data_IF_096422868321
#
_entry.id   IF_096422868321
#
_cell.length_a   1.000
_cell.length_b   1.000
_cell.length_c   1.000
_cell.angle_alpha   90.00
_cell.angle_beta   90.00
_cell.angle_gamma   90.00
#
_symmetry.space_group_name_H-M   'P 1'
#
loop_
_entity.id
_entity.type
_entity.pdbx_description
1 polymer ?
#
# COMPACT_ATOMS: atom_id res chain seq x y z
N UNK A 1 -20.44 8.78 -13.27
CA UNK A 1 -19.58 9.65 -12.87
C UNK A 1 -19.29 10.66 -13.78
N UNK A 2 -18.84 11.69 -13.90
CA UNK A 2 -18.93 13.13 -14.55
C UNK A 2 -17.18 12.63 -15.43
N UNK A 3 -17.28 12.22 -16.78
CA UNK A 3 -16.52 12.01 -17.71
C UNK A 3 -15.50 12.67 -17.80
N UNK A 4 -14.16 13.21 -17.55
CA UNK A 4 -13.40 13.97 -17.91
C UNK A 4 -13.60 14.55 -19.26
N UNK A 5 -13.52 15.84 -19.35
CA UNK A 5 -13.32 16.17 -21.35
C UNK A 5 -11.75 16.49 -21.68
N UNK A 6 -11.42 15.99 -22.52
CA UNK A 6 -10.10 16.18 -23.55
C UNK A 6 -9.11 17.07 -22.71
N UNK A 7 -9.45 18.42 -22.56
CA UNK A 7 -9.26 19.77 -21.90
C UNK A 7 -8.88 19.43 -20.78
N UNK A 8 -9.42 19.07 -19.53
CA UNK A 8 -9.65 18.91 -18.18
C UNK A 8 -8.18 17.93 -17.70
N UNK A 9 -8.15 16.94 -19.12
CA UNK A 9 -7.21 15.54 -18.85
C UNK A 9 -5.70 16.39 -19.19
N UNK A 10 -5.93 17.18 -20.09
CA UNK A 10 -4.33 18.08 -20.54
C UNK A 10 -4.20 18.75 -19.19
N UNK A 11 -4.65 19.74 -19.02
CA UNK A 11 -4.46 20.54 -17.93
C UNK A 11 -3.65 19.63 -16.48
N UNK A 12 -4.54 18.42 -16.32
CA UNK A 12 -4.15 17.50 -15.02
C UNK A 12 -2.86 17.28 -15.64
N UNK A 13 -2.68 16.32 -16.99
CA UNK A 13 -1.32 15.97 -17.52
C UNK A 13 -0.01 17.05 -17.16
N UNK A 14 -0.38 18.30 -17.72
CA UNK A 14 0.45 19.75 -17.77
C UNK A 14 0.68 20.44 -16.11
N UNK A 15 -0.06 19.55 -15.38
CA UNK A 15 -0.14 19.98 -13.51
C UNK A 15 1.09 18.58 -13.19
N UNK A 16 0.92 17.28 -13.68
CA UNK A 16 1.48 16.39 -12.89
C UNK A 16 2.81 16.09 -13.12
N UNK A 17 2.74 16.61 -14.62
CA UNK A 17 4.47 16.37 -15.64
C UNK A 17 5.05 17.64 -15.31
N UNK A 18 4.73 18.57 -14.92
CA UNK A 18 5.15 20.26 -14.56
C UNK A 18 5.73 20.79 -15.72
N UNK A 19 5.05 20.81 -16.71
CA UNK A 19 5.45 20.99 -18.19
C UNK A 19 5.56 22.33 -18.08
N UNK A 20 4.87 23.31 -17.26
CA UNK A 20 5.49 24.93 -17.01
C UNK A 20 6.95 25.04 -16.08
N UNK A 21 7.19 24.03 -15.96
CA UNK A 21 8.85 23.86 -14.68
C UNK A 21 8.85 24.15 -13.07
N UNK A 22 7.31 25.12 -12.99
CA UNK A 22 7.33 25.86 -11.78
C UNK A 22 6.09 25.13 -11.21
N UNK A 23 5.52 24.12 -11.49
CA UNK A 23 4.28 23.48 -10.84
C UNK A 23 4.93 23.24 -9.27
N UNK A 24 4.60 23.42 -7.97
CA UNK A 24 4.89 23.12 -6.42
C UNK A 24 4.32 21.42 -6.41
N UNK A 25 5.07 20.45 -6.10
CA UNK A 25 4.88 18.75 -5.79
C UNK A 25 3.40 18.91 -5.28
N UNK A 26 2.96 19.96 -4.12
CA UNK A 26 1.81 19.67 -3.64
C UNK A 26 0.63 19.24 -4.82
N UNK A 27 0.43 20.65 -5.77
CA UNK A 27 -0.19 20.67 -6.92
C UNK A 27 -0.17 19.49 -7.58
N UNK A 28 0.96 19.17 -7.78
CA UNK A 28 1.23 17.46 -8.48
C UNK A 28 0.72 16.78 -8.26
N UNK A 29 0.41 16.48 -6.91
CA UNK A 29 -0.20 15.08 -5.81
C UNK A 29 -1.47 15.44 -5.95
N UNK A 30 -2.18 16.75 -6.03
CA UNK A 30 -3.41 16.59 -6.29
C UNK A 30 -4.43 16.68 -7.46
N UNK A 31 -3.53 17.00 -8.84
CA UNK A 31 -3.57 16.20 -9.59
C UNK A 31 -3.72 14.76 -10.35
N UNK A 32 -2.58 14.19 -9.65
CA UNK A 32 -2.56 12.64 -9.39
C UNK A 32 -3.78 12.07 -9.03
N UNK A 33 -4.18 12.33 -8.03
CA UNK A 33 -5.17 12.38 -6.76
C UNK A 33 -6.39 12.56 -7.58
N UNK A 34 -6.61 13.37 -8.66
CA UNK A 34 -8.19 14.10 -9.29
C UNK A 34 -7.88 12.76 -10.56
N UNK A 35 -6.83 12.54 -10.70
CA UNK A 35 -6.72 11.64 -12.41
C UNK A 35 -6.80 9.82 -11.24
N UNK A 36 -6.71 9.88 -10.44
CA UNK A 36 -7.37 8.36 -9.91
C UNK A 36 -8.64 8.02 -9.70
N UNK A 37 -9.24 9.34 -9.56
CA UNK A 37 -10.23 9.12 -9.44
C UNK A 37 -11.17 9.22 -11.05
N UNK A 38 -10.86 9.57 -12.02
CA UNK A 38 -11.14 9.25 -13.10
C UNK A 38 -11.24 7.98 -14.27
N UNK A 39 -12.20 7.43 -14.76
CA UNK A 39 -12.30 6.50 -15.31
C UNK A 39 -11.70 6.14 -16.76
N UNK A 40 -10.76 5.38 -17.58
CA UNK A 40 -10.54 4.93 -17.94
C UNK A 40 -8.99 4.65 -18.56
N UNK A 41 -8.44 5.01 -20.16
CA UNK A 41 -7.09 4.65 -20.16
C UNK A 41 -5.98 5.97 -19.78
N UNK A 42 -6.63 7.15 -20.56
CA UNK A 42 -6.23 8.04 -20.38
C UNK A 42 -5.25 8.48 -19.30
N UNK A 43 -5.97 8.65 -17.92
CA UNK A 43 -5.17 8.94 -16.55
C UNK A 43 -4.51 7.81 -16.41
N UNK A 44 -4.14 6.54 -16.70
CA UNK A 44 -3.15 5.80 -16.19
C UNK A 44 -2.14 5.97 -17.27
N UNK A 45 -2.51 6.37 -18.84
CA UNK A 45 -1.27 6.88 -19.71
C UNK A 45 -0.59 7.85 -18.79
N UNK A 46 -1.08 9.23 -18.31
CA UNK A 46 -0.92 10.55 -18.30
C UNK A 46 0.05 10.26 -16.38
N UNK A 47 -0.47 9.50 -15.94
CA UNK A 47 0.26 8.68 -14.49
C UNK A 47 1.89 8.29 -14.95
N UNK A 48 1.45 6.90 -15.51
CA UNK A 48 2.86 6.23 -16.36
C UNK A 48 4.26 7.42 -16.98
N UNK A 49 3.60 8.46 -17.54
CA UNK A 49 4.80 9.17 -18.39
C UNK A 49 5.02 9.97 -16.98
N UNK A 50 4.93 10.11 -16.01
CA UNK A 50 5.32 10.59 -14.71
C UNK A 50 6.46 10.44 -14.27
N UNK A 51 6.52 8.65 -14.15
CA UNK A 51 8.02 8.10 -13.93
C UNK A 51 9.15 8.47 -14.47
N UNK A 52 9.34 9.84 -15.30
CA UNK A 52 10.50 10.82 -15.90
C UNK A 52 11.19 11.50 -14.86
N UNK A 53 9.94 11.48 -13.89
CA UNK A 53 10.57 13.08 -12.91
C UNK A 53 11.33 12.50 -12.13
N UNK A 54 12.18 13.54 -11.42
CA UNK A 54 13.16 13.49 -10.89
C UNK A 54 12.99 12.78 -9.08
N UNK A 55 11.38 13.35 -8.88
CA UNK A 55 11.56 13.09 -7.56
C UNK A 55 10.89 11.52 -7.08
N UNK A 56 12.38 11.05 -6.63
CA UNK A 56 11.54 9.71 -6.45
C UNK A 56 10.40 9.83 -5.79
N UNK A 57 9.69 10.92 -4.40
CA UNK A 57 8.72 10.62 -3.35
C UNK A 57 7.64 10.73 -4.59
N UNK A 58 8.03 11.49 -5.32
CA UNK A 58 6.68 11.57 -6.55
C UNK A 58 6.21 10.19 -7.08
N UNK A 59 7.58 9.92 -7.89
CA UNK A 59 7.24 8.62 -8.59
C UNK A 59 6.79 7.07 -7.70
N UNK A 60 6.99 6.68 -6.52
CA UNK A 60 6.45 6.18 -5.34
C UNK A 60 4.81 6.53 -5.50
N UNK A 61 4.37 7.86 -5.08
CA UNK A 61 3.43 7.84 -5.05
C UNK A 61 2.98 7.58 -6.82
N UNK A 62 3.04 7.64 -7.51
CA UNK A 62 2.72 7.13 -8.95
C UNK A 62 2.53 5.98 -9.13
N UNK A 63 3.14 5.09 -8.40
CA UNK A 63 3.40 3.25 -8.51
C UNK A 63 2.24 2.74 -7.55
N UNK A 64 1.76 3.71 -6.40
CA UNK A 64 0.99 3.77 -5.45
C UNK A 64 -0.68 3.51 -5.97
N UNK A 65 -0.75 4.54 -6.46
CA UNK A 65 -1.68 5.14 -7.11
C UNK A 65 -2.18 4.30 -8.27
N UNK A 66 -1.36 4.06 -9.37
CA UNK A 66 -1.34 3.01 -9.97
C UNK A 66 -2.17 1.51 -9.51
N UNK A 67 -1.18 0.85 -8.73
CA UNK A 67 -1.68 0.25 -7.97
C UNK A 67 -3.31 0.40 -7.19
N UNK A 68 -3.51 1.14 -6.56
CA UNK A 68 -4.91 1.77 -5.71
C UNK A 68 -6.14 1.90 -7.28
N UNK A 69 -5.66 2.24 -8.16
CA UNK A 69 -6.98 2.53 -9.57
C UNK A 69 -7.56 1.03 -9.75
N UNK A 70 -6.65 -0.40 -9.39
CA UNK A 70 -8.14 -1.77 -9.73
C UNK A 70 -7.19 -2.07 -11.63
N UNK A 71 -6.53 -1.36 -12.21
CA UNK A 71 -6.69 -1.66 -13.51
C UNK A 71 -5.56 -2.15 -13.82
N UNK A 72 -5.13 -3.33 -14.98
CA UNK A 72 -4.43 -3.99 -15.52
C UNK A 72 -3.64 -3.02 -16.56
N UNK A 73 -4.03 -2.38 -17.30
CA UNK A 73 -3.47 -1.86 -18.05
C UNK A 73 -1.87 -1.07 -17.73
N UNK A 74 -2.25 -0.67 -16.06
CA UNK A 74 -1.04 -0.43 -15.39
C UNK A 74 0.32 -1.28 -15.44
N UNK A 75 0.14 -3.12 -15.18
CA UNK A 75 1.01 -3.99 -15.65
C UNK A 75 2.26 -3.37 -16.44
N UNK A 76 2.31 -2.96 -17.43
CA UNK A 76 3.57 -2.77 -18.29
C UNK A 76 4.35 -1.72 -17.48
N UNK A 77 3.73 -0.76 -17.40
CA UNK A 77 4.63 0.23 -16.29
C UNK A 77 5.16 -0.34 -14.91
N UNK A 78 4.02 -0.49 -14.20
CA UNK A 78 4.72 -1.26 -13.27
C UNK A 78 5.89 -2.32 -13.02
N UNK A 79 6.07 -2.74 -14.03
CA UNK A 79 6.99 -4.05 -13.83
C UNK A 79 8.07 -3.54 -14.74
N UNK A 80 7.84 -2.14 -16.06
CA UNK A 80 8.99 -1.70 -16.49
C UNK A 80 9.91 -0.75 -15.30
N UNK A 81 9.07 -0.27 -14.35
CA UNK A 81 9.68 0.67 -13.03
C UNK A 81 10.31 -0.35 -12.09
N UNK A 82 9.61 -1.76 -11.45
CA UNK A 82 10.77 -2.94 -10.81
C UNK A 82 11.90 -3.06 -11.47
N UNK A 83 11.71 -3.44 -12.59
CA UNK A 83 13.24 -3.86 -13.48
C UNK A 83 13.85 -2.98 -13.65
N UNK A 84 13.97 -1.91 -13.54
CA UNK A 84 14.98 -0.40 -13.15
C UNK A 84 15.63 -0.85 -12.41
N UNK A 85 16.88 -1.14 -12.47
CA UNK A 85 18.27 -1.58 -11.73
C UNK A 85 18.49 0.16 -11.28
N UNK A 86 18.60 1.13 -11.84
CA UNK A 86 18.75 2.53 -11.66
C UNK A 86 18.18 2.98 -10.44
N UNK A 87 16.83 2.99 -10.62
CA UNK A 87 15.76 3.44 -10.16
C UNK A 87 15.74 3.24 -8.51
N UNK A 88 15.15 3.72 -7.67
CA UNK A 88 15.54 4.75 -6.33
C UNK A 88 14.38 3.02 -5.67
N UNK A 89 14.86 2.12 -4.67
CA UNK A 89 14.56 1.13 -3.99
C UNK A 89 13.15 1.69 -3.35
N UNK A 90 12.76 2.62 -2.68
CA UNK A 90 11.41 2.78 -2.32
C UNK A 90 10.64 3.26 -3.71
N UNK A 91 11.20 4.02 -5.20
CA UNK A 91 9.86 3.65 -5.97
C UNK A 91 9.55 2.28 -6.66
N UNK A 92 10.66 1.22 -6.08
CA UNK A 92 10.64 -0.47 -7.28
C UNK A 92 10.14 -1.02 -6.33
N UNK A 93 10.34 -0.78 -4.32
CA UNK A 93 9.30 -1.85 -3.85
C UNK A 93 7.89 -1.31 -4.52
N UNK A 94 7.43 0.21 -4.20
CA UNK A 94 5.47 0.74 -4.55
C UNK A 94 5.39 0.20 -6.10
N UNK A 95 6.63 -0.56 -6.76
CA UNK A 95 6.17 -0.87 -8.22
C UNK A 95 5.72 -2.37 -7.62
N UNK A 96 6.59 -3.13 -7.33
CA UNK A 96 6.04 -4.47 -6.60
C UNK A 96 4.96 -4.37 -5.53
N UNK A 97 4.71 -3.74 -5.02
CA UNK A 97 3.10 -3.70 -4.15
C UNK A 97 2.45 -3.38 -5.00
N UNK A 98 2.60 -2.12 -6.18
CA UNK A 98 1.24 -2.46 -7.02
C UNK A 98 0.82 -3.61 -7.93
N UNK A 99 1.97 -3.99 -8.48
CA UNK A 99 1.92 -5.29 -9.58
C UNK A 99 0.94 -6.65 -8.29
N UNK A 100 1.24 -6.42 -6.78
CA UNK A 100 0.42 -7.41 -5.92
C UNK A 100 -1.00 -7.28 -5.87
N UNK A 101 -1.54 -5.31 -5.80
CA UNK A 101 -2.67 -5.31 -5.46
C UNK A 101 -3.09 -4.85 -6.71
N UNK A 102 -2.82 -5.27 -7.92
CA UNK A 102 -3.59 -5.37 -9.20
C UNK A 102 -3.71 -6.77 -9.28
N UNK A 103 -3.76 -7.27 -8.37
CA UNK A 103 -3.22 -9.29 -8.37
C UNK A 103 -2.75 -9.64 -9.85
N UNK A 104 -1.49 -9.31 -10.40
CA UNK A 104 -1.02 -9.54 -11.96
C UNK A 104 -0.27 -10.65 -11.72
N UNK A 105 -1.11 -11.74 -12.17
CA UNK A 105 -0.30 -13.16 -12.50
C UNK A 105 0.89 -13.20 -13.34
N UNK A 106 0.58 -12.35 -14.59
CA UNK A 106 1.96 -12.23 -15.61
C UNK A 106 3.29 -11.15 -14.94
N UNK A 107 3.14 -10.91 -14.01
CA UNK A 107 4.40 -9.97 -13.22
C UNK A 107 4.91 -11.02 -12.30
N UNK A 108 4.81 -12.66 -11.99
CA UNK A 108 4.59 -13.71 -11.03
C UNK A 108 6.54 -13.89 -11.26
N UNK A 109 6.83 -13.83 -12.73
CA UNK A 109 8.30 -14.17 -13.36
C UNK A 109 9.32 -13.14 -12.75
N UNK A 110 8.88 -11.74 -12.59
CA UNK A 110 9.46 -10.90 -12.40
C UNK A 110 9.29 -10.43 -10.79
N UNK A 111 8.54 -10.69 -10.23
CA UNK A 111 8.59 -10.52 -9.04
C UNK A 111 9.42 -11.89 -8.05
N UNK A 112 9.66 -13.14 -8.28
CA UNK A 112 10.26 -14.14 -8.13
C UNK A 112 11.91 -13.90 -8.15
N UNK A 113 12.23 -13.23 -9.68
CA UNK A 113 13.52 -12.96 -9.63
C UNK A 113 14.29 -11.66 -8.99
N UNK A 114 13.20 -10.86 -7.85
CA UNK A 114 13.39 -9.94 -6.95
C UNK A 114 13.21 -10.40 -5.76
N UNK A 115 13.32 -11.97 -5.05
CA UNK A 115 13.39 -12.07 -4.48
C UNK A 115 14.93 -12.59 -3.59
N UNK A 116 16.06 -12.55 -4.94
CA UNK A 116 17.12 -12.33 -4.40
C UNK A 116 17.83 -11.27 -4.16
N UNK A 117 16.86 -9.76 -4.69
CA UNK A 117 16.88 -8.51 -4.75
C UNK A 117 18.39 -8.14 -3.07
N UNK A 118 19.43 -7.78 -3.48
CA UNK A 118 20.40 -6.47 -2.12
C UNK A 118 19.54 -6.01 -1.56
N UNK A 119 18.79 -4.83 -2.17
CA UNK A 119 17.43 -3.99 -1.75
C UNK A 119 16.30 -4.63 -0.80
N UNK A 120 16.91 -4.76 0.58
CA UNK A 120 15.82 -5.73 1.21
C UNK A 120 14.18 -5.05 1.10
N UNK A 121 13.84 -3.96 1.53
CA UNK A 121 12.37 -3.55 0.90
C UNK A 121 11.98 -4.16 -0.37
N UNK A 122 12.63 -3.98 -1.58
CA UNK A 122 12.02 -4.43 -2.94
C UNK A 122 11.74 -5.76 -2.64
N UNK A 123 13.13 -7.20 -2.24
CA UNK A 123 12.50 -8.19 -1.86
C UNK A 123 11.68 -8.36 -1.28
N UNK A 124 11.53 -8.19 0.33
CA UNK A 124 10.25 -7.94 1.32
C UNK A 124 9.09 -8.37 0.71
N UNK A 125 8.68 -6.56 -0.15
CA UNK A 125 7.47 -6.60 -0.32
C UNK A 125 7.25 -7.67 -2.16
N UNK A 126 8.37 -7.79 -2.65
CA UNK A 126 8.00 -9.14 -3.91
C UNK A 126 7.51 -9.91 -3.02
N UNK A 127 8.23 -11.08 -2.36
CA UNK A 127 7.73 -11.66 -1.51
C UNK A 127 6.17 -11.13 -0.99
N UNK A 128 5.59 -10.77 -0.46
CA UNK A 128 4.49 -9.66 -0.07
C UNK A 128 3.13 -10.05 -1.28
N UNK A 129 3.49 -9.14 -2.25
CA UNK A 129 2.89 -9.33 -3.48
C UNK A 129 2.58 -10.49 -4.37
N UNK A 130 3.50 -11.63 -4.44
CA UNK A 130 3.80 -13.01 -4.54
C UNK A 130 2.21 -13.70 -4.03
N UNK A 131 2.73 -13.46 -2.55
CA UNK A 131 1.78 -14.38 -0.99
C UNK A 131 0.28 -13.27 -1.65
N UNK A 132 0.09 -11.97 -2.04
CA UNK A 132 -1.19 -11.70 -1.73
C UNK A 132 -1.71 -11.72 -3.03
N UNK A 133 -0.56 -12.39 -4.52
CA UNK A 133 -1.48 -12.75 -5.78
C UNK A 133 -1.80 -14.06 -5.82
N UNK A 134 -1.24 -14.70 -4.52
CA UNK A 134 -1.67 -16.33 -4.50
C UNK A 134 -2.59 -16.28 -3.63
N UNK A 135 -3.09 -15.49 -2.70
CA UNK A 135 -3.68 -15.79 -1.57
C UNK A 135 -5.63 -15.07 -2.76
N UNK A 136 -4.95 -14.23 -3.60
CA UNK A 136 -6.33 -14.16 -3.93
C UNK A 136 -6.94 -14.60 -5.15
N UNK A 137 -6.07 -16.11 -5.76
CA UNK A 137 -6.84 -16.76 -6.62
C UNK A 137 -7.55 -17.81 -5.70
N UNK A 138 -7.47 -17.98 -4.51
CA UNK A 138 -8.23 -18.54 -3.51
C UNK A 138 -9.54 -18.43 -3.46
N UNK A 139 -10.70 -19.58 -3.07
CA UNK A 139 -11.79 -18.78 -2.94
C UNK A 139 -11.84 -18.20 -1.52
N UNK A 140 -10.92 -17.82 -0.84
CA UNK A 140 -11.45 -16.92 0.13
C UNK A 140 -11.14 -15.66 -0.21
N UNK A 141 -9.69 -15.34 -0.92
CA UNK A 141 -9.29 -14.40 -1.52
C UNK A 141 -10.54 -13.79 -2.49
N UNK A 142 -11.07 -14.67 -3.68
CA UNK A 142 -12.06 -14.08 -4.44
C UNK A 142 -13.26 -13.75 -3.73
N UNK A 143 -13.89 -14.68 -2.74
CA UNK A 143 -14.90 -13.75 -1.53
C UNK A 143 -14.59 -12.49 -1.12
N UNK A 144 -13.32 -12.18 -0.34
CA UNK A 144 -13.12 -11.10 -0.01
C UNK A 144 -12.87 -9.94 -0.97
N UNK A 145 -12.63 -10.11 -2.02
CA UNK A 145 -12.64 -8.92 -3.30
C UNK A 145 -13.82 -8.70 -3.63
N UNK A 146 -14.76 -9.69 -3.68
CA UNK A 146 -16.18 -9.46 -3.94
C UNK A 146 -17.16 -8.60 -2.59
N UNK A 147 -16.54 -8.91 -1.78
CA UNK A 147 -17.17 -8.34 -0.22
C UNK A 147 -16.44 -7.14 -0.20
N UNK A 148 -15.33 -6.24 -0.28
CA UNK A 148 -14.33 -5.39 -0.60
C UNK A 148 -15.18 -4.15 -1.22
N UNK A 149 -15.70 -5.48 -3.07
CA UNK A 149 -16.46 -3.90 -3.90
C UNK A 149 -17.86 -3.74 -3.37
N UNK A 150 -18.39 -4.83 -3.00
CA UNK A 150 -19.51 -4.66 -2.09
C UNK A 150 -19.82 -3.41 -1.44
N UNK A 151 -18.55 -3.45 -0.43
CA UNK A 151 -18.89 -2.68 0.99
C UNK A 151 -18.34 -1.04 0.32
N UNK A 152 -17.18 -0.87 -0.94
CA UNK A 152 -16.73 0.26 -1.37
C UNK A 152 -18.51 0.33 -2.09
N UNK A 153 -19.14 -0.04 -2.97
CA UNK A 153 -20.34 0.63 -3.22
C UNK A 153 -21.66 1.07 -2.69
N UNK A 154 -21.09 0.46 -1.30
CA UNK A 154 -22.76 0.50 -0.43
C UNK A 154 -21.71 2.13 0.86
N UNK A 155 -20.53 2.58 0.48
CA UNK A 155 -19.91 3.43 1.38
C UNK A 155 -20.15 2.96 2.76
N UNK A 156 -19.74 1.56 3.07
CA UNK A 156 -19.43 1.35 4.45
C UNK A 156 -18.01 0.56 4.53
N UNK A 157 -17.31 0.66 3.60
CA UNK A 157 -15.82 0.26 3.84
C UNK A 157 -15.47 2.02 4.37
N UNK A 158 -14.50 1.03 5.48
CA UNK A 158 -13.90 1.71 6.90
C UNK A 158 -12.78 2.69 6.35
N UNK A 159 -11.81 1.19 5.15
CA UNK A 159 -11.15 1.64 4.74
C UNK A 159 -10.92 1.27 3.75
N UNK A 160 -10.70 2.13 2.21
CA UNK A 160 -10.76 2.21 1.18
C UNK A 160 -9.40 1.88 -0.40
N UNK A 161 -8.29 1.46 0.70
CA UNK A 161 -6.95 1.36 0.31
C UNK A 161 -7.53 -0.01 -0.15
N UNK A 162 -6.26 -0.23 -1.10
CA UNK A 162 -6.01 -2.07 -1.11
C UNK A 162 -4.58 -2.30 -0.19
N UNK A 163 -5.04 -3.29 0.26
CA UNK A 163 -3.65 -3.71 1.13
C UNK A 163 -2.93 -4.65 0.70
N UNK A 164 -1.41 -4.70 0.90
CA UNK A 164 -0.62 -5.69 0.86
C UNK A 164 -1.04 -7.11 0.90
N UNK A 165 -1.63 -6.92 2.03
CA UNK A 165 -2.15 -8.45 2.77
C UNK A 165 -3.64 -8.10 3.06
N UNK A 166 -4.44 -9.20 3.11
CA UNK A 166 -5.97 -8.48 3.70
C UNK A 166 -5.45 -8.73 5.64
N UNK A 167 -6.74 -8.14 6.40
CA UNK A 167 -6.51 -8.27 7.89
C UNK A 167 -6.74 -9.90 8.23
N UNK A 168 -6.37 -10.29 8.82
CA UNK A 168 -6.10 -11.27 9.73
C UNK A 168 -7.49 -11.16 10.27
N UNK A 169 -8.35 -12.66 10.28
CA UNK A 169 -9.64 -12.54 11.09
C UNK A 169 -9.70 -13.52 12.29
N UNK A 170 -7.89 -14.12 12.74
CA UNK A 170 -7.52 -15.40 13.45
C UNK A 170 -7.96 -16.80 12.67
N UNK A 171 -6.95 -17.24 12.58
CA UNK A 171 -7.03 -18.76 11.93
C UNK A 171 -7.95 -19.34 12.23
N UNK A 172 -8.75 -20.47 11.19
CA UNK A 172 -9.70 -21.42 10.80
C UNK A 172 -10.86 -20.80 11.19
N UNK A 173 -10.72 -19.76 11.62
CA UNK A 173 -12.10 -19.60 12.47
C UNK A 173 -13.23 -17.86 11.73
N UNK A 174 -14.42 -18.62 10.59
CA UNK A 174 -14.91 -17.83 10.04
C UNK A 174 -15.66 -16.84 9.49
N UNK A 175 -16.09 -16.86 8.56
CA UNK A 175 -16.82 -15.95 7.86
C UNK A 175 -18.02 -14.99 8.12
N UNK A 176 -17.58 -14.47 9.26
CA UNK A 176 -18.93 -13.84 9.87
C UNK A 176 -17.57 -12.07 11.03
N UNK A 177 -16.92 -11.37 10.07
CA UNK A 177 -16.45 -10.38 10.07
C UNK A 177 -17.17 -9.59 11.54
N UNK A 178 -17.52 -10.28 12.35
CA UNK A 178 -18.05 -9.16 13.71
C UNK A 178 -17.14 -8.72 14.65
N UNK A 179 -16.32 -7.90 14.54
CA UNK A 179 -15.32 -6.78 15.19
C UNK A 179 -16.01 -6.84 16.78
N UNK A 180 -16.95 -6.92 17.04
CA UNK A 180 -17.90 -7.03 18.36
C UNK A 180 -18.08 -8.10 18.93
N UNK A 181 -17.36 -9.46 18.47
CA UNK A 181 -17.59 -10.74 19.00
C UNK A 181 -15.71 -10.71 18.99
N UNK A 182 -15.06 -10.33 19.24
CA UNK A 182 -13.53 -10.35 19.28
C UNK A 182 -13.40 -10.86 21.16
N UNK A 183 -12.77 -11.76 21.28
CA UNK A 183 -12.46 -12.47 22.73
C UNK A 183 -11.15 -11.38 23.39
N UNK A 184 -11.59 -11.19 24.43
CA UNK A 184 -10.81 -10.20 25.40
C UNK A 184 -9.01 -10.38 25.29
N UNK A 185 -8.67 -11.65 24.63
CA UNK A 185 -7.56 -11.89 23.88
C UNK A 185 -6.73 -11.69 22.38
N UNK A 186 -8.20 -11.17 21.97
CA UNK A 186 -7.41 -11.29 20.40
C UNK A 186 -6.46 -10.43 20.45
N UNK A 187 -6.35 -8.69 20.56
CA UNK A 187 -5.42 -8.28 20.55
C UNK A 187 -3.96 -8.45 20.90
N UNK A 188 -3.73 -9.39 22.33
CA UNK A 188 -3.00 -9.78 22.49
C UNK A 188 -2.14 -10.81 21.50
N UNK A 189 -2.81 -11.77 20.86
CA UNK A 189 -2.56 -12.99 20.21
C UNK A 189 -2.06 -12.31 18.90
N UNK A 190 -2.76 -10.84 17.92
CA UNK A 190 -2.05 -9.94 16.93
C UNK A 190 -0.97 -9.44 17.39
N UNK A 191 -0.96 -8.79 17.93
CA UNK A 191 0.13 -8.24 18.62
C UNK A 191 1.46 -9.35 18.91
N UNK A 192 1.59 -10.56 19.42
CA UNK A 192 2.79 -11.38 19.39
C UNK A 192 2.74 -11.89 18.19
N UNK A 193 1.52 -12.12 16.94
CA UNK A 193 1.75 -12.40 15.34
C UNK A 193 2.37 -11.37 14.73
N UNK A 194 2.39 -10.07 14.97
CA UNK A 194 2.50 -8.74 14.52
C UNK A 194 4.49 -8.76 14.87
N UNK A 195 4.57 -9.25 15.91
CA UNK A 195 6.29 -8.99 16.22
C UNK A 195 6.80 -10.14 16.52
N UNK A 196 6.48 -11.26 16.16
CA UNK A 196 6.86 -12.58 15.77
C UNK A 196 7.48 -13.04 14.55
N UNK A 197 9.02 -12.39 14.67
CA UNK A 197 9.75 -11.75 13.35
C UNK A 197 9.92 -13.07 12.76
N UNK A 198 9.57 -14.38 13.58
CA UNK A 198 10.10 -15.82 12.77
C UNK A 198 8.74 -15.93 11.73
N UNK A 199 7.45 -15.54 11.62
CA UNK A 199 6.58 -15.66 10.37
C UNK A 199 6.56 -15.00 9.50
N UNK A 200 6.45 -15.69 8.23
CA UNK A 200 6.35 -14.77 6.63
C UNK A 200 5.47 -13.25 7.14
N UNK A 201 6.16 -12.42 6.37
CA UNK A 201 5.70 -11.21 6.18
C UNK A 201 4.51 -10.86 5.91
N UNK A 202 3.64 -11.49 5.32
CA UNK A 202 2.61 -11.72 4.96
C UNK A 202 1.54 -11.56 5.77
N UNK A 203 1.75 -12.69 6.59
CA UNK A 203 1.12 -13.22 8.22
C UNK A 203 1.05 -11.87 8.98
N UNK A 204 2.22 -11.08 9.31
CA UNK A 204 2.38 -10.09 10.24
C UNK A 204 1.60 -8.97 9.57
N UNK A 205 2.12 -8.46 8.38
CA UNK A 205 1.22 -7.72 7.73
C UNK A 205 -0.94 -8.26 7.89
N UNK A 206 -1.16 -9.38 7.78
CA UNK A 206 -2.33 -9.44 8.05
C UNK A 206 -2.51 -8.76 9.77
N UNK A 207 -1.58 -9.64 10.84
CA UNK A 207 -2.15 -9.49 12.34
C UNK A 207 -2.07 -7.70 12.07
N UNK A 208 -1.09 -7.01 11.40
CA UNK A 208 -1.09 -5.39 11.23
C UNK A 208 -2.73 -4.72 10.67
N UNK A 209 -3.40 -5.58 9.59
CA UNK A 209 -4.01 -4.64 9.40
C UNK A 209 -5.87 -5.22 10.17
N UNK A 210 -5.26 -6.18 10.70
CA UNK A 210 -6.59 -6.71 11.89
C UNK A 210 -6.67 -5.52 13.01
N UNK A 211 -5.13 -5.35 13.37
CA UNK A 211 -5.53 -4.44 14.54
C UNK A 211 -5.68 -3.11 13.82
N UNK A 212 -5.43 -2.31 12.87
CA UNK A 212 -6.22 -1.27 11.78
C UNK A 212 -7.44 -1.20 12.03
N UNK A 213 -8.08 -2.54 11.63
CA UNK A 213 -9.44 -2.43 11.56
C UNK A 213 -9.90 -2.45 12.91
N UNK A 214 -9.62 -3.12 13.92
CA UNK A 214 -9.82 -3.11 15.68
C UNK A 214 -10.07 -1.44 15.75
N UNK A 215 -8.65 -0.55 15.80
CA UNK A 215 -8.91 1.04 15.90
C UNK A 215 -9.17 1.37 17.68
N UNK A 216 -9.22 0.39 17.97
CA UNK A 216 -9.14 0.68 19.72
C UNK A 216 -7.83 1.34 20.09
N UNK A 217 -7.44 2.15 21.37
CA UNK A 217 -6.44 2.63 21.63
C UNK A 217 -5.30 1.05 22.10
N UNK A 218 -5.75 0.26 23.00
CA UNK A 218 -5.06 -0.90 22.89
C UNK A 218 -4.48 -1.66 21.35
N UNK A 219 -5.04 -1.50 20.24
CA UNK A 219 -4.85 -2.14 18.99
C UNK A 219 -3.70 -1.02 18.48
N UNK A 220 -4.06 -0.12 18.60
CA UNK A 220 -2.83 1.13 18.34
C UNK A 220 -1.60 1.03 19.30
N UNK A 221 -1.93 0.92 20.60
CA UNK A 221 -0.55 0.79 21.19
C UNK A 221 0.68 -0.87 20.60
N UNK A 222 -0.73 -1.89 20.63
CA UNK A 222 -0.22 -3.36 19.70
C UNK A 222 0.40 -2.98 18.47
N UNK A 223 -0.25 -1.90 17.38
CA UNK A 223 0.87 -1.53 16.09
C UNK A 223 2.16 -0.63 16.70
N UNK A 224 1.74 0.08 17.55
CA UNK A 224 3.03 0.56 17.76
C UNK A 224 4.47 -0.10 18.43
N UNK A 225 3.94 -1.21 18.76
CA UNK A 225 5.60 -1.51 19.42
C UNK A 225 6.03 -2.66 18.23
N UNK A 226 5.20 -3.13 16.78
CA UNK A 226 5.84 -3.07 15.44
C UNK A 226 6.81 -2.09 15.12
N UNK A 227 6.88 -0.77 15.67
CA UNK A 227 7.71 0.36 15.09
C UNK A 227 9.14 -0.01 15.49
N UNK A 228 9.45 -1.24 16.78
CA UNK A 228 10.86 -1.42 16.98
C UNK A 228 11.08 -2.07 15.81
N UNK A 229 10.36 -2.82 14.79
CA UNK A 229 10.96 -4.25 13.59
C UNK A 229 12.18 -3.14 13.21
N UNK A 230 13.31 -4.24 12.81
CA UNK A 230 14.16 -4.19 11.84
C UNK A 230 14.31 -3.75 10.22
N UNK A 231 12.86 -4.04 9.79
CA UNK A 231 12.54 -3.85 8.48
C UNK A 231 11.97 -2.60 8.49
N UNK A 232 12.85 -1.17 7.91
CA UNK A 232 12.41 -0.15 6.98
C UNK A 232 10.53 -0.10 6.53
N UNK A 233 10.59 -1.13 5.65
CA UNK A 233 9.31 -1.34 4.85
C UNK A 233 8.13 -1.95 6.17
N UNK A 234 8.37 -2.80 7.22
CA UNK A 234 7.43 -2.93 8.31
C UNK A 234 7.25 -1.91 8.79
N UNK A 235 7.92 -0.74 9.54
CA UNK A 235 7.78 0.36 9.88
C UNK A 235 6.95 1.34 9.04
N UNK A 236 7.62 1.89 7.99
CA UNK A 236 6.95 2.48 6.81
C UNK A 236 5.21 1.85 7.10
N UNK A 237 4.74 0.67 6.86
CA UNK A 237 3.68 0.02 6.55
C UNK A 237 2.69 0.71 7.89
N UNK A 238 3.40 0.45 9.18
CA UNK A 238 2.91 0.89 10.46
C UNK A 238 2.58 2.02 10.10
N UNK A 239 3.27 3.11 9.92
CA UNK A 239 3.44 4.15 9.79
C UNK A 239 1.81 4.76 8.88
N UNK A 240 1.95 4.24 7.70
CA UNK A 240 0.85 4.25 6.53
C UNK A 240 -0.64 4.00 7.53
N UNK A 241 -0.31 2.95 8.21
CA UNK A 241 -1.76 2.67 8.58
C UNK A 241 -2.03 3.82 10.15
N UNK A 242 -1.27 3.99 10.94
CA UNK A 242 -1.53 5.19 11.79
C UNK A 242 -2.04 6.52 11.18
N UNK A 243 -1.06 6.91 9.67
CA UNK A 243 -2.46 7.59 8.48
C UNK A 243 -3.83 7.32 8.96
N UNK A 244 -3.86 6.11 7.76
CA UNK A 244 -5.54 6.19 8.36
C UNK A 244 -6.32 5.95 9.30
N UNK A 245 -5.74 5.63 10.36
CA UNK A 245 -6.04 5.27 11.98
C UNK A 245 -7.28 6.87 12.11
N UNK A 246 -6.16 8.03 11.63
CA UNK A 246 -6.23 8.99 12.53
C UNK A 246 -6.17 9.59 14.13
N UNK A 247 -5.84 8.12 14.49
CA UNK A 247 -6.21 8.49 16.09
C UNK A 247 -4.47 8.86 16.54
N UNK A 248 -4.97 9.82 17.79
CA UNK A 248 -4.26 10.76 18.72
C UNK A 248 -3.52 9.80 19.11
N UNK A 249 -3.58 8.60 19.42
CA UNK A 249 -3.27 7.42 20.53
C UNK A 249 -1.44 6.91 19.83
N UNK A 250 -2.12 7.01 18.12
CA UNK A 250 -0.60 6.88 17.37
C UNK A 250 0.48 8.29 17.56
N UNK A 251 -0.35 9.48 17.99
CA UNK A 251 0.95 10.00 17.76
C UNK A 251 2.26 9.94 18.57
N UNK A 252 2.11 9.94 19.62
CA UNK A 252 3.45 9.31 20.78
C UNK A 252 4.25 8.70 20.36
N UNK A 253 4.05 7.59 19.29
CA UNK A 253 4.91 6.73 18.65
C UNK A 253 5.35 6.91 17.78
N UNK A 254 4.66 7.93 16.85
CA UNK A 254 4.96 8.36 15.47
C UNK A 254 6.48 9.78 15.94
N UNK A 255 6.23 10.64 16.90
CA UNK A 255 6.83 11.31 17.26
C UNK A 255 8.26 10.63 17.29
N UNK A 256 8.26 9.66 18.87
CA UNK A 256 9.54 9.42 18.74
C UNK A 256 9.98 8.42 17.67
N UNK A 257 9.63 8.14 16.78
CA UNK A 257 9.91 7.61 15.54
C UNK A 257 10.89 8.64 15.06
N UNK A 258 10.20 9.70 14.53
CA UNK A 258 10.72 10.96 14.10
C UNK A 258 12.24 11.79 15.01
N UNK A 259 12.11 11.39 15.80
CA UNK A 259 12.86 12.02 16.93
C UNK A 259 14.34 10.85 16.56
N UNK A 260 14.32 10.14 16.57
CA UNK A 260 15.38 8.71 16.32
C UNK A 260 16.20 9.28 15.07
N UNK A 261 17.66 9.81 14.90
CA UNK A 261 18.66 10.00 13.94
C UNK A 261 19.02 8.75 12.92
N UNK A 262 19.33 7.83 13.77
CA UNK A 262 19.69 6.26 13.50
C UNK A 262 18.88 5.52 12.60
N UNK A 263 17.19 5.99 12.49
CA UNK A 263 16.47 5.81 11.87
C UNK A 263 16.69 5.44 9.92
N UNK A 264 15.89 4.72 9.30
CA UNK A 264 16.71 4.47 7.87
C UNK A 264 15.27 5.35 7.18
N UNK A 265 15.87 6.49 6.00
CA UNK A 265 15.26 7.19 5.83
C UNK A 265 13.94 6.94 4.98
N UNK A 266 13.58 5.51 4.48
CA UNK A 266 12.74 4.86 4.07
C UNK A 266 11.29 5.53 4.74
N UNK A 267 11.03 5.83 6.33
CA UNK A 267 10.37 6.46 6.98
C UNK A 267 9.65 7.74 7.16
N UNK A 268 9.82 8.67 6.22
CA UNK A 268 9.81 9.46 6.24
C UNK A 268 8.91 9.90 5.07
N UNK A 269 8.38 9.61 4.80
CA UNK A 269 6.61 10.35 4.12
C UNK A 269 5.45 10.30 4.50
N UNK A 270 4.80 11.29 5.07
CA UNK A 270 3.71 11.17 5.30
C UNK A 270 2.81 12.24 4.71
#
# INVERSE_FOLDING_TARGET
MATATPESLAKLEATLLNISGDVPLHARFRSLFTLKALPGQEPINIISKGFKDESALLKHELAYVLGQMGDPRAVPTLSDVLSNEKEDPMVRHEAAEALGALSAESAIPLLEKYLDCPERAVRETCEIALDKIKWDATPEGKAAKQLAKEKKEQGTAQFTSVDPAPAATHSKLVASRDIGSLGPNTINELRDSLLDTSKPLFERYRAMFALRDIGTAEAVDALAAGLSDSSALFKHEIAFVFGQLLSPHSVPALVKTLEDVDEDEMQVFY
#
